data_IF_182722588825
#
_entry.id   IF_182722588825
#
_cell.length_a   1.000
_cell.length_b   1.000
_cell.length_c   1.000
_cell.angle_alpha   90.00
_cell.angle_beta   90.00
_cell.angle_gamma   90.00
#
_symmetry.space_group_name_H-M   'P 1'
#
loop_
_entity.id
_entity.type
_entity.pdbx_description
1 polymer ?
#
# COMPACT_ATOMS: atom_id res chain seq x y z
N UNK A 1 -21.59 8.17 -3.05
CA UNK A 1 -22.67 7.54 -2.47
C UNK A 1 -21.59 7.34 -0.83
N UNK A 2 -22.25 7.60 0.53
CA UNK A 2 -22.06 7.46 1.47
C UNK A 2 -21.28 6.20 1.30
N UNK A 3 -20.18 6.04 2.59
CA UNK A 3 -19.49 4.78 2.79
C UNK A 3 -20.88 4.46 4.10
N UNK A 4 -21.90 4.55 4.72
CA UNK A 4 -22.90 3.99 5.00
C UNK A 4 -23.61 3.68 4.00
N UNK A 5 -24.16 4.43 3.09
CA UNK A 5 -24.50 3.50 2.16
C UNK A 5 -24.12 2.17 0.94
N UNK A 6 -23.01 2.10 0.97
CA UNK A 6 -22.17 1.52 0.36
C UNK A 6 -22.34 -0.24 1.43
N UNK A 7 -21.80 0.39 2.66
CA UNK A 7 -22.36 -0.61 3.39
C UNK A 7 -23.69 -1.47 3.70
N UNK A 8 -24.76 -0.70 3.60
CA UNK A 8 -26.11 -1.22 3.37
C UNK A 8 -26.38 -1.76 1.87
N UNK A 9 -25.49 -1.31 0.88
CA UNK A 9 -25.75 -2.16 -0.02
C UNK A 9 -25.14 -3.48 -0.05
N UNK A 10 -23.83 -3.87 0.49
CA UNK A 10 -23.10 -5.18 1.06
C UNK A 10 -23.78 -5.53 1.44
N UNK A 11 -24.36 -5.02 2.55
CA UNK A 11 -25.38 -6.08 3.29
C UNK A 11 -26.42 -6.84 2.69
N UNK A 12 -26.80 -6.12 1.94
CA UNK A 12 -28.03 -6.46 1.05
C UNK A 12 -27.56 -7.18 0.12
N UNK A 13 -26.69 -7.09 -0.51
CA UNK A 13 -26.12 -8.24 -1.64
C UNK A 13 -25.44 -9.63 -0.57
N UNK A 14 -24.97 -9.34 0.51
CA UNK A 14 -24.82 -11.20 1.03
C UNK A 14 -26.04 -11.41 1.65
N UNK A 15 -27.09 -10.80 1.45
CA UNK A 15 -28.55 -11.52 2.53
C UNK A 15 -28.74 -12.20 0.92
N UNK A 16 -28.63 -11.31 -0.28
CA UNK A 16 -29.13 -12.05 -1.52
C UNK A 16 -28.49 -13.16 -1.71
N UNK A 17 -26.98 -12.79 -1.90
CA UNK A 17 -26.50 -14.07 -2.21
C UNK A 17 -26.28 -15.52 -1.35
N UNK A 18 -26.52 -15.29 -0.22
CA UNK A 18 -26.63 -16.22 1.00
C UNK A 18 -28.31 -17.02 0.34
N UNK A 19 -28.99 -16.26 0.34
CA UNK A 19 -30.89 -16.30 -0.41
C UNK A 19 -30.49 -17.34 -1.64
N UNK A 20 -29.81 -17.15 -2.48
CA UNK A 20 -29.29 -17.65 -3.78
C UNK A 20 -28.32 -18.71 -4.09
N UNK A 21 -27.86 -19.09 -2.42
CA UNK A 21 -27.17 -20.05 -2.32
C UNK A 21 -27.75 -21.15 -1.61
N UNK A 22 -28.53 -20.90 -0.83
CA UNK A 22 -30.27 -21.58 -0.15
C UNK A 22 -30.85 -22.17 -1.17
N UNK A 23 -31.34 -21.66 -1.97
CA UNK A 23 -32.43 -22.26 -2.95
C UNK A 23 -31.51 -22.75 -4.60
N UNK A 24 -30.08 -22.50 -4.56
CA UNK A 24 -29.12 -23.06 -5.31
C UNK A 24 -29.61 -24.38 -6.28
N UNK A 25 -29.48 -25.06 -5.61
CA UNK A 25 -29.41 -26.58 -6.57
C UNK A 25 -30.90 -26.80 -6.85
N UNK A 26 -32.48 -26.87 -5.90
CA UNK A 26 -33.82 -26.50 -6.21
C UNK A 26 -33.88 -26.05 -7.34
N UNK A 27 -33.52 -24.54 -7.45
CA UNK A 27 -33.75 -23.46 -8.69
C UNK A 27 -33.07 -24.14 -9.88
N UNK A 28 -31.69 -24.57 -9.51
CA UNK A 28 -31.24 -25.16 -10.49
C UNK A 28 -31.95 -26.44 -11.29
N UNK A 29 -32.17 -27.38 -10.73
CA UNK A 29 -32.57 -28.34 -10.91
C UNK A 29 -34.19 -27.79 -11.93
N UNK A 30 -34.81 -27.38 -11.00
CA UNK A 30 -36.04 -26.49 -11.89
C UNK A 30 -35.96 -26.09 -13.49
N UNK A 31 -34.53 -25.00 -13.33
CA UNK A 31 -34.28 -24.84 -14.34
C UNK A 31 -33.79 -25.68 -15.39
N UNK A 32 -33.06 -26.48 -15.11
CA UNK A 32 -32.46 -27.57 -15.91
C UNK A 32 -33.76 -28.67 -16.41
N UNK A 33 -34.80 -28.68 -15.99
CA UNK A 33 -36.34 -29.41 -16.07
C UNK A 33 -36.98 -29.05 -16.89
N UNK A 34 -36.97 -27.27 -17.20
CA UNK A 34 -37.70 -26.66 -18.10
C UNK A 34 -36.99 -26.61 -19.32
N UNK A 35 -35.40 -26.67 -19.08
CA UNK A 35 -34.67 -26.19 -20.27
C UNK A 35 -34.15 -27.94 -21.16
N UNK A 36 -34.58 -29.22 -20.34
CA UNK A 36 -34.35 -30.43 -20.91
C UNK A 36 -35.13 -30.55 -22.17
N UNK A 37 -34.63 -30.60 -23.22
CA UNK A 37 -35.45 -30.68 -24.65
C UNK A 37 -35.36 -32.24 -25.00
N UNK A 38 -35.56 -32.68 -26.18
CA UNK A 38 -35.82 -33.97 -26.78
C UNK A 38 -33.92 -34.09 -27.73
N UNK A 39 -33.38 -33.10 -27.36
CA UNK A 39 -32.01 -33.45 -27.78
C UNK A 39 -30.96 -33.93 -26.31
N UNK A 40 -31.24 -32.95 -25.89
CA UNK A 40 -30.76 -33.40 -24.27
C UNK A 40 -31.35 -34.54 -23.53
N UNK A 41 -32.55 -35.16 -24.04
CA UNK A 41 -32.99 -36.40 -23.45
C UNK A 41 -32.15 -37.36 -24.68
N UNK A 42 -32.39 -37.18 -25.81
CA UNK A 42 -31.67 -37.94 -26.53
C UNK A 42 -29.77 -38.45 -25.64
N UNK A 43 -29.50 -37.44 -25.67
CA UNK A 43 -27.66 -37.44 -25.20
C UNK A 43 -27.58 -37.95 -24.03
N UNK A 44 -28.76 -38.09 -22.93
CA UNK A 44 -29.00 -38.79 -21.91
C UNK A 44 -29.40 -40.33 -21.97
N UNK A 45 -30.28 -40.83 -22.99
CA UNK A 45 -30.21 -42.10 -23.87
C UNK A 45 -28.74 -43.06 -24.65
N UNK A 46 -28.44 -42.31 -25.09
CA UNK A 46 -27.48 -42.43 -26.59
C UNK A 46 -26.16 -41.65 -25.96
N UNK A 47 -25.78 -41.00 -25.20
CA UNK A 47 -24.46 -40.42 -25.21
C UNK A 47 -24.60 -39.80 -23.45
N UNK A 48 -24.02 -40.43 -22.93
CA UNK A 48 -24.08 -40.34 -21.43
C UNK A 48 -22.93 -39.09 -20.77
N UNK A 49 -22.02 -38.99 -21.97
CA UNK A 49 -20.68 -38.31 -21.42
C UNK A 49 -21.35 -36.90 -21.93
N UNK A 50 -21.81 -36.58 -23.03
CA UNK A 50 -21.87 -34.95 -23.48
C UNK A 50 -23.35 -34.71 -23.15
N UNK A 51 -24.28 -35.75 -22.72
CA UNK A 51 -25.08 -35.06 -21.66
C UNK A 51 -24.79 -34.57 -20.56
N UNK A 52 -23.81 -35.10 -19.38
CA UNK A 52 -23.06 -34.46 -18.03
C UNK A 52 -22.41 -33.70 -18.56
N UNK A 53 -21.45 -33.53 -19.50
CA UNK A 53 -21.01 -32.15 -20.37
C UNK A 53 -22.17 -30.43 -20.12
N UNK A 54 -22.62 -31.27 -21.03
CA UNK A 54 -24.05 -30.07 -21.23
C UNK A 54 -24.51 -29.75 -19.84
N UNK A 55 -24.94 -30.93 -19.20
CA UNK A 55 -25.85 -29.88 -17.94
C UNK A 55 -24.23 -29.84 -16.90
N UNK A 56 -23.07 -29.83 -17.08
CA UNK A 56 -21.97 -28.73 -16.09
C UNK A 56 -22.16 -27.41 -16.84
N UNK A 57 -21.98 -27.35 -18.55
CA UNK A 57 -21.93 -25.98 -18.70
C UNK A 57 -22.95 -24.94 -18.25
N UNK A 58 -24.37 -25.74 -18.38
CA UNK A 58 -25.27 -25.31 -18.11
C UNK A 58 -25.43 -24.47 -16.90
N UNK A 59 -24.87 -25.29 -15.57
CA UNK A 59 -24.69 -24.87 -14.12
C UNK A 59 -23.96 -23.92 -14.01
N UNK A 60 -22.55 -23.88 -14.63
CA UNK A 60 -21.78 -22.96 -14.36
C UNK A 60 -22.49 -21.59 -15.08
N UNK A 61 -22.74 -21.82 -15.89
CA UNK A 61 -24.04 -20.43 -16.83
C UNK A 61 -24.78 -20.09 -15.55
N UNK A 62 -25.50 -21.10 -14.71
CA UNK A 62 -26.66 -20.83 -14.02
C UNK A 62 -25.82 -19.70 -12.81
N UNK A 63 -24.64 -20.76 -12.46
CA UNK A 63 -24.33 -19.93 -11.26
C UNK A 63 -23.82 -18.74 -11.50
N UNK A 64 -23.06 -18.53 -12.47
CA UNK A 64 -22.55 -17.36 -13.19
C UNK A 64 -23.64 -15.92 -13.05
N UNK A 65 -24.35 -16.70 -13.73
CA UNK A 65 -25.71 -15.46 -12.93
C UNK A 65 -26.27 -15.40 -12.47
N UNK A 66 -26.62 -16.25 -11.30
CA UNK A 66 -27.68 -15.93 -10.08
C UNK A 66 -26.33 -15.90 -8.75
N UNK A 67 -25.30 -16.35 -8.86
CA UNK A 67 -24.40 -16.22 -7.32
C UNK A 67 -22.89 -15.38 -8.03
N UNK A 68 -22.34 -16.34 -8.73
CA UNK A 68 -20.98 -15.55 -9.09
C UNK A 68 -20.31 -14.03 -9.33
N UNK A 69 -21.46 -13.30 -10.41
CA UNK A 69 -21.53 -11.77 -10.58
C UNK A 69 -22.20 -10.93 -9.23
N UNK A 70 -22.81 -11.39 -8.38
CA UNK A 70 -23.52 -10.77 -7.12
C UNK A 70 -21.99 -11.10 -6.23
N UNK A 71 -21.28 -11.85 -6.15
CA UNK A 71 -19.97 -12.11 -5.52
C UNK A 71 -19.01 -11.33 -5.29
N UNK A 72 -18.59 -11.32 -6.71
CA UNK A 72 -17.47 -10.47 -7.52
C UNK A 72 -18.23 -8.46 -7.28
N UNK A 73 -19.46 -8.25 -7.54
CA UNK A 73 -19.94 -7.11 -6.62
C UNK A 73 -19.57 -6.77 -5.45
N UNK A 74 -19.97 -7.83 -4.30
CA UNK A 74 -19.74 -7.55 -3.05
C UNK A 74 -18.44 -7.65 -2.65
N UNK A 75 -17.64 -8.36 -3.21
CA UNK A 75 -15.81 -8.24 -3.13
C UNK A 75 -15.63 -6.50 -3.51
N UNK A 76 -15.71 -6.69 -4.76
CA UNK A 76 -15.38 -4.75 -5.10
C UNK A 76 -16.16 -4.10 -4.41
N UNK A 77 -16.99 -3.96 -3.64
CA UNK A 77 -17.89 -3.07 -2.72
C UNK A 77 -16.73 -3.29 -1.39
N UNK A 78 -16.97 -4.23 -1.19
CA UNK A 78 -16.10 -4.46 0.44
C UNK A 78 -14.90 -3.46 0.04
N UNK A 79 -13.66 -3.78 -1.07
CA UNK A 79 -12.83 -3.17 -1.23
C UNK A 79 -13.06 -1.82 -1.28
N UNK A 80 -13.90 -0.94 -1.97
CA UNK A 80 -13.97 0.46 -2.30
C UNK A 80 -14.39 0.86 -0.77
N UNK A 81 -15.21 0.50 0.12
CA UNK A 81 -15.60 0.55 1.61
C UNK A 81 -14.20 0.60 2.56
N UNK A 82 -12.88 -0.45 2.42
CA UNK A 82 -12.33 -0.63 2.89
C UNK A 82 -10.92 0.71 2.44
N UNK A 83 -11.29 1.04 1.07
CA UNK A 83 -10.07 1.77 0.84
C UNK A 83 -10.72 3.49 0.94
N UNK A 84 -11.95 3.25 1.18
CA UNK A 84 -12.33 4.86 1.63
C UNK A 84 -12.11 4.90 3.48
N UNK A 85 -12.78 4.16 3.75
CA UNK A 85 -12.46 4.37 5.62
C UNK A 85 -10.77 4.37 5.47
N UNK A 86 -9.82 3.90 4.84
CA UNK A 86 -8.55 4.30 5.13
C UNK A 86 -8.21 5.51 4.67
N UNK A 87 -8.91 5.86 3.74
CA UNK A 87 -8.15 7.10 3.04
C UNK A 87 -9.05 8.18 4.44
N UNK A 88 -10.59 8.41 4.57
CA UNK A 88 -11.37 9.13 5.74
C UNK A 88 -10.71 8.95 6.93
N UNK A 89 -9.84 7.75 7.53
CA UNK A 89 -8.79 7.91 8.62
C UNK A 89 -7.25 8.43 8.39
N UNK A 90 -6.96 8.44 7.84
CA UNK A 90 -6.06 9.54 6.96
C UNK A 90 -6.62 11.31 7.23
N UNK A 91 -7.27 11.25 5.98
CA UNK A 91 -7.82 12.77 6.10
C UNK A 91 -8.12 13.41 8.01
N UNK A 92 -9.24 12.52 8.50
CA UNK A 92 -9.38 12.64 9.70
C UNK A 92 -7.81 12.53 10.57
N UNK A 93 -7.05 11.96 10.63
CA UNK A 93 -5.87 12.13 11.50
C UNK A 93 -5.06 13.47 10.62
N UNK A 94 -4.64 13.87 9.31
CA UNK A 94 -4.10 14.75 9.59
C UNK A 94 -4.93 16.11 9.75
N UNK A 95 -6.34 15.98 9.79
CA UNK A 95 -6.67 17.02 10.45
C UNK A 95 -6.41 17.37 12.20
N UNK A 96 -6.33 15.96 12.77
CA UNK A 96 -6.38 16.76 14.00
C UNK A 96 -4.47 16.95 13.91
N UNK A 97 -4.16 16.34 13.51
CA UNK A 97 -2.37 16.74 13.32
C UNK A 97 -2.41 18.34 13.43
N UNK A 98 -2.98 19.02 11.99
CA UNK A 98 -3.20 20.60 11.63
C UNK A 98 -3.81 21.38 12.83
N UNK A 99 -4.84 20.88 13.64
CA UNK A 99 -5.62 21.03 14.48
C UNK A 99 -4.58 21.15 16.40
N UNK A 100 -3.97 20.18 16.06
CA UNK A 100 -2.82 20.03 17.82
C UNK A 100 -2.03 21.42 17.48
N UNK A 101 -1.25 21.32 16.18
CA UNK A 101 -0.69 22.74 15.28
C UNK A 101 -0.96 23.84 14.75
N UNK A 102 -2.20 24.19 15.41
CA UNK A 102 -2.47 25.58 14.77
C UNK A 102 -1.75 26.60 14.71
N UNK A 103 -1.01 26.62 15.51
CA UNK A 103 -0.37 28.13 16.19
C UNK A 103 0.89 27.98 15.60
N UNK A 104 1.84 26.89 14.94
CA UNK A 104 2.74 26.57 14.23
C UNK A 104 2.34 26.40 12.40
N UNK A 105 3.07 27.34 12.03
CA UNK A 105 2.95 27.54 10.77
C UNK A 105 3.58 26.52 9.75
N UNK A 106 3.07 25.26 9.66
CA UNK A 106 3.35 24.06 9.60
C UNK A 106 2.92 24.19 7.80
N UNK A 107 3.80 23.80 7.14
CA UNK A 107 3.89 23.48 5.71
C UNK A 107 3.97 21.74 5.88
N UNK A 108 2.41 21.15 5.60
CA UNK A 108 2.52 19.94 5.22
C UNK A 108 2.87 19.24 4.16
N UNK A 109 2.67 20.19 2.36
CA UNK A 109 3.76 19.57 1.62
C UNK A 109 5.32 19.20 2.03
N UNK A 110 5.77 20.38 2.96
CA UNK A 110 7.14 20.40 3.30
C UNK A 110 7.36 19.09 4.30
N UNK A 111 6.81 18.71 4.58
CA UNK A 111 6.41 17.43 6.10
C UNK A 111 6.38 15.80 4.98
N UNK A 112 5.75 15.95 3.75
CA UNK A 112 5.37 14.97 3.00
C UNK A 112 7.24 14.58 2.14
N UNK A 113 7.47 16.07 1.70
CA UNK A 113 8.62 15.94 0.69
C UNK A 113 9.69 15.29 2.00
N UNK A 114 10.06 15.69 3.02
CA UNK A 114 10.75 15.64 4.06
C UNK A 114 10.85 13.66 4.02
N UNK A 115 9.36 13.35 4.12
CA UNK A 115 9.59 12.15 4.61
C UNK A 115 9.82 11.26 3.49
N UNK A 116 9.74 11.59 2.06
CA UNK A 116 9.68 11.07 0.78
C UNK A 116 10.63 10.80 0.26
N UNK A 117 12.09 12.14 0.81
CA UNK A 117 12.98 12.49 0.08
C UNK A 117 14.27 12.53 1.17
N UNK A 118 14.02 13.40 2.03
CA UNK A 118 15.35 13.15 3.26
C UNK A 118 15.65 12.17 3.89
N UNK A 119 13.97 11.38 4.07
CA UNK A 119 13.83 10.46 5.68
C UNK A 119 14.97 9.36 5.36
N UNK A 120 16.28 8.62 5.52
CA UNK A 120 16.84 7.42 5.90
C UNK A 120 15.49 6.75 6.07
N UNK A 121 15.66 4.97 5.11
CA UNK A 121 14.61 4.11 4.79
C UNK A 121 14.84 2.93 6.34
N UNK A 122 15.52 3.32 6.98
CA UNK A 122 15.21 2.87 8.35
C UNK A 122 14.75 3.88 9.51
N UNK A 123 14.16 4.91 9.37
CA UNK A 123 13.29 5.50 9.98
C UNK A 123 11.95 5.67 9.05
N UNK A 124 11.66 5.69 7.64
CA UNK A 124 10.49 5.39 7.35
C UNK A 124 9.95 4.11 7.69
N UNK A 125 10.58 3.05 8.12
CA UNK A 125 9.87 1.46 8.69
C UNK A 125 9.81 1.53 9.86
N UNK A 126 10.45 2.45 10.91
CA UNK A 126 9.78 2.85 12.20
C UNK A 126 8.07 3.33 12.18
N UNK A 127 8.32 4.68 11.57
CA UNK A 127 6.94 5.85 11.02
C UNK A 127 5.72 5.26 10.38
N UNK A 128 6.47 4.11 9.22
CA UNK A 128 5.14 3.17 8.94
C UNK A 128 4.52 2.33 9.87
N UNK A 129 5.11 2.10 11.03
CA UNK A 129 4.20 1.31 11.65
C UNK A 129 3.27 2.03 12.65
N UNK A 130 3.49 3.23 12.97
CA UNK A 130 2.82 4.27 13.52
C UNK A 130 1.47 4.85 12.25
N UNK A 131 0.43 5.00 13.33
CA UNK A 131 -1.18 4.90 12.84
C UNK A 131 -1.54 6.36 13.29
N UNK A 132 -2.52 6.87 12.50
CA UNK A 132 -3.15 8.02 12.32
C UNK A 132 -2.57 9.71 12.96
N UNK A 133 -2.59 10.04 14.14
CA UNK A 133 -1.72 11.13 14.01
C UNK A 133 -0.37 11.14 15.08
N UNK A 134 -0.61 9.65 15.23
CA UNK A 134 1.45 9.73 15.43
C UNK A 134 2.07 9.32 14.30
N UNK A 135 1.76 8.68 12.76
CA UNK A 135 2.55 8.66 12.14
C UNK A 135 3.08 10.55 11.79
N UNK A 136 2.16 11.09 11.43
CA UNK A 136 2.31 12.49 10.99
C UNK A 136 2.82 13.35 12.67
N UNK A 137 2.73 13.19 13.63
CA UNK A 137 3.84 13.43 14.53
C UNK A 137 5.11 12.71 14.73
N UNK A 138 5.34 12.23 14.10
CA UNK A 138 6.80 11.76 14.45
C UNK A 138 7.45 11.77 12.91
N UNK A 139 7.08 12.06 12.11
CA UNK A 139 7.33 13.20 10.93
C UNK A 139 8.23 14.61 11.03
N UNK A 140 7.21 15.02 11.95
CA UNK A 140 7.17 16.67 12.20
C UNK A 140 8.22 16.44 13.32
N UNK A 141 8.54 15.91 14.33
CA UNK A 141 9.80 15.20 15.61
C UNK A 141 10.83 15.50 15.05
N UNK A 142 10.71 14.77 13.78
CA UNK A 142 12.17 14.55 13.32
C UNK A 142 12.91 15.76 12.65
N UNK A 143 11.73 16.21 11.63
CA UNK A 143 11.70 17.39 10.56
C UNK A 143 12.18 18.83 11.82
N UNK A 144 11.34 18.92 12.89
CA UNK A 144 11.89 19.79 13.71
C UNK A 144 13.30 19.43 14.13
N UNK A 145 14.10 18.25 14.55
CA UNK A 145 15.26 18.11 14.76
C UNK A 145 16.06 18.41 14.00
N UNK A 146 15.84 18.01 12.91
CA UNK A 146 16.56 18.05 11.22
C UNK A 146 16.94 19.75 11.22
N UNK A 147 15.97 20.62 10.83
CA UNK A 147 15.80 22.00 11.16
C UNK A 147 16.42 22.77 12.42
N UNK A 148 16.18 22.01 13.64
CA UNK A 148 17.21 22.11 14.51
C UNK A 148 19.32 22.46 14.78
N UNK A 149 18.78 20.77 14.11
CA UNK A 149 20.61 21.16 13.71
C UNK A 149 21.06 21.98 12.87
N UNK A 150 20.38 22.09 11.86
CA UNK A 150 20.95 23.02 10.61
C UNK A 150 21.02 24.32 11.41
N UNK A 151 20.44 24.76 12.43
CA UNK A 151 20.39 26.15 13.46
C UNK A 151 21.85 26.30 14.82
N UNK A 152 22.12 24.88 14.66
CA UNK A 152 23.67 24.18 15.74
C UNK A 152 24.52 24.72 15.09
N UNK A 153 24.58 24.06 13.68
CA UNK A 153 25.72 24.00 12.81
C UNK A 153 26.49 25.06 12.15
N UNK A 154 25.62 26.48 12.17
CA UNK A 154 25.87 27.58 12.28
C UNK A 154 26.53 28.37 13.61
N UNK A 155 26.65 28.32 14.55
CA UNK A 155 26.83 28.37 15.61
C UNK A 155 28.09 27.90 16.36
N UNK A 156 28.50 26.50 16.03
CA UNK A 156 29.44 25.85 16.13
C UNK A 156 30.89 25.99 14.95
N UNK A 157 30.35 26.32 14.41
CA UNK A 157 31.79 26.55 13.00
C UNK A 157 32.28 28.04 13.42
N UNK A 158 31.57 28.73 14.49
CA UNK A 158 32.09 30.22 14.83
C UNK A 158 32.97 30.19 15.98
N UNK A 159 33.06 29.07 16.72
CA UNK A 159 33.50 28.45 18.17
C UNK A 159 34.53 27.30 18.39
N UNK A 160 34.66 26.55 17.24
CA UNK A 160 35.93 25.53 17.30
C UNK A 160 37.32 26.15 16.69
N UNK A 161 37.70 27.01 16.28
CA UNK A 161 38.97 27.65 15.88
C UNK A 161 39.81 27.84 17.04
N UNK A 162 39.46 28.05 18.19
CA UNK A 162 40.13 28.38 18.94
C UNK A 162 40.95 27.71 19.95
N UNK A 163 40.69 25.88 19.75
CA UNK A 163 41.56 25.40 20.99
C UNK A 163 42.19 23.91 20.14
N UNK A 164 43.07 24.13 18.91
CA UNK A 164 43.45 23.06 18.21
C UNK A 164 44.92 23.39 19.03
N UNK A 165 45.77 22.39 19.62
CA UNK A 165 47.52 22.76 20.35
C UNK A 165 47.78 22.66 18.60
N UNK A 166 49.01 23.80 18.75
CA UNK A 166 50.14 24.23 17.34
C UNK A 166 50.78 22.64 17.41
N UNK A 167 50.85 22.51 16.06
CA UNK A 167 51.58 21.47 15.80
C UNK A 167 52.83 21.26 15.98
N UNK A 168 53.73 20.86 16.95
CA UNK A 168 55.41 20.92 17.07
C UNK A 168 55.96 20.33 15.56
N UNK A 169 56.64 22.06 15.24
CA UNK A 169 57.40 21.56 14.27
C UNK A 169 58.82 20.42 14.46
N UNK A 170 58.47 19.58 13.27
CA UNK A 170 59.70 18.33 13.02
C UNK A 170 60.46 19.13 12.17
N UNK A 171 61.82 19.48 12.70
CA UNK A 171 62.55 18.56 11.47
C UNK A 171 63.28 18.22 11.20
N UNK A 172 63.24 17.78 9.92
CA UNK A 172 63.65 16.59 8.88
C UNK A 172 64.52 17.47 7.73
N UNK A 173 65.85 17.66 7.71
CA UNK A 173 66.39 17.84 6.08
C UNK A 173 65.96 17.19 5.23
N UNK A 174 66.27 17.45 3.91
CA UNK A 174 66.49 17.48 2.52
C UNK A 174 67.29 16.77 2.20
N UNK A 175 67.04 15.76 1.01
CA UNK A 175 67.96 15.23 0.36
C UNK A 175 67.08 14.03 -0.87
N UNK A 176 67.40 15.56 -2.19
CA UNK A 176 67.30 15.74 -3.90
C UNK A 176 68.05 14.11 -3.78
N UNK A 177 66.88 13.79 -5.07
CA UNK A 177 68.05 12.75 -6.60
C UNK A 177 66.99 11.38 -6.92
N UNK A 178 66.48 12.20 -8.43
CA UNK A 178 66.33 11.41 -9.42
C UNK A 178 65.77 10.26 -9.37
N UNK A 179 64.56 10.05 -10.29
CA UNK A 179 65.05 8.86 -11.33
C UNK A 179 63.97 8.38 -11.54
N UNK A 180 63.21 8.43 -13.19
CA UNK A 180 62.32 7.37 -13.84
C UNK A 180 61.29 6.44 -13.37
N UNK A 181 60.15 7.29 -14.95
CA UNK A 181 59.49 6.17 -15.60
C UNK A 181 59.22 4.69 -15.20
N UNK A 182 58.29 4.12 -15.39
CA UNK A 182 57.62 2.87 -16.36
C UNK A 182 56.29 2.07 -15.28
N UNK A 183 54.89 2.51 -15.56
CA UNK A 183 53.99 1.86 -16.64
C UNK A 183 54.21 0.40 -16.41
N UNK A 184 53.04 0.11 -16.60
CA UNK A 184 52.33 -1.22 -17.73
C UNK A 184 51.70 -2.43 -16.33
N UNK A 185 50.27 -2.71 -16.71
CA UNK A 185 49.47 -3.75 -16.86
C UNK A 185 49.23 -4.51 -15.57
N UNK A 186 47.94 -4.50 -15.23
CA UNK A 186 46.42 -5.59 -15.67
C UNK A 186 46.57 -6.61 -15.77
N UNK A 187 45.70 -6.93 -14.49
CA UNK A 187 44.19 -8.05 -14.47
C UNK A 187 45.50 -9.62 -14.25
N UNK A 188 44.98 -9.89 -12.87
CA UNK A 188 44.71 -11.60 -13.01
C UNK A 188 42.71 -11.30 -12.72
#
# INVERSE_FOLDING_TARGET
MAIRDKEIELETLKREIAQAEASLENDFAKHMAEKTDEKLEDLFFNNKVDFYRSVLVEQNNYLNEHVSKKVDKAIALSEEIENSKKSQEIEEAKAEFLEKHKDENIDFDELVDFYNEELPQKYKREIDKLEGVQFFQAIYDLFQAAQGENMQEEKASREEERNLPKEVKGNSVSSSANARNQSVMTRF
#
